data_IF_310309898268
#
_entry.id   IF_310309898268
#
_cell.length_a   1.000
_cell.length_b   1.000
_cell.length_c   1.000
_cell.angle_alpha   90.00
_cell.angle_beta   90.00
_cell.angle_gamma   90.00
#
_symmetry.space_group_name_H-M   'P 1'
#
loop_
_entity.id
_entity.type
_entity.pdbx_description
1 polymer ?
2 non-polymer ?
#
# COMPACT_ATOMS: atom_id res chain seq x y z
N UNK A 5 -8.62 12.63 -17.30
CA UNK A 5 -9.40 13.22 -16.21
C UNK A 5 -8.98 12.76 -14.84
N UNK A 6 -8.76 11.49 -14.72
CA UNK A 6 -8.48 10.85 -13.49
C UNK A 6 -8.00 9.43 -13.82
N UNK A 7 -7.70 8.65 -12.83
CA UNK A 7 -7.33 7.29 -13.04
C UNK A 7 -8.64 6.49 -13.09
N UNK A 8 -8.70 5.54 -13.98
CA UNK A 8 -9.90 4.73 -14.14
C UNK A 8 -9.64 3.33 -13.66
N UNK A 9 -8.52 3.15 -12.99
CA UNK A 9 -8.14 1.85 -12.44
C UNK A 9 -8.50 1.86 -10.98
N UNK A 10 -9.39 2.79 -10.61
CA UNK A 10 -9.76 3.01 -9.23
C UNK A 10 -10.25 1.74 -8.59
N UNK A 11 -11.29 1.20 -9.15
CA UNK A 11 -11.91 -0.04 -8.64
C UNK A 11 -10.97 -1.25 -8.80
N UNK A 12 -10.14 -1.18 -9.80
CA UNK A 12 -9.18 -2.22 -10.10
C UNK A 12 -8.08 -2.26 -9.03
N UNK A 13 -7.85 -1.12 -8.44
CA UNK A 13 -6.83 -1.00 -7.45
C UNK A 13 -7.36 -0.63 -6.09
N UNK A 14 -8.65 -0.48 -5.96
CA UNK A 14 -9.26 -0.14 -4.70
C UNK A 14 -10.47 -1.05 -4.48
N UNK A 15 -10.49 -1.81 -3.42
CA UNK A 15 -11.63 -2.65 -3.14
C UNK A 15 -12.10 -2.37 -1.71
N UNK A 16 -13.05 -1.45 -1.54
CA UNK A 16 -13.45 -0.98 -0.19
C UNK A 16 -13.82 -2.13 0.76
N UNK A 17 -14.50 -3.15 0.22
CA UNK A 17 -15.00 -4.25 1.02
C UNK A 17 -13.92 -4.99 1.77
N UNK A 18 -12.90 -5.43 1.07
CA UNK A 18 -11.83 -6.18 1.71
C UNK A 18 -10.88 -5.26 2.48
N UNK A 19 -10.94 -3.96 2.19
CA UNK A 19 -10.14 -2.94 2.89
C UNK A 19 -10.56 -2.88 4.31
N UNK A 20 -11.86 -2.82 4.54
CA UNK A 20 -12.42 -2.72 5.89
C UNK A 20 -11.90 -3.87 6.76
N UNK A 21 -11.91 -5.07 6.19
CA UNK A 21 -11.57 -6.27 6.94
C UNK A 21 -10.08 -6.32 7.20
N UNK A 22 -9.31 -5.72 6.32
CA UNK A 22 -7.89 -5.76 6.43
C UNK A 22 -7.40 -4.78 7.46
N UNK A 23 -8.00 -3.61 7.49
CA UNK A 23 -7.51 -2.54 8.34
C UNK A 23 -8.01 -2.67 9.76
N UNK A 24 -8.90 -3.61 10.00
CA UNK A 24 -9.47 -3.85 11.36
C UNK A 24 -8.38 -4.00 12.44
N UNK A 25 -7.56 -5.00 12.32
CA UNK A 25 -6.52 -5.28 13.31
C UNK A 25 -5.18 -5.26 12.65
N UNK A 26 -5.12 -4.53 11.58
CA UNK A 26 -3.94 -4.36 10.82
C UNK A 26 -2.88 -3.59 11.63
N UNK A 27 -1.70 -3.68 11.17
CA UNK A 27 -0.61 -2.96 11.68
C UNK A 27 -0.44 -1.76 10.82
N UNK A 28 -0.23 -0.66 11.39
CA UNK A 28 -0.05 0.54 10.64
C UNK A 28 1.35 1.01 10.59
N UNK A 29 1.74 1.33 9.37
CA UNK A 29 3.07 1.78 8.98
C UNK A 29 4.05 0.66 9.20
N UNK A 30 3.51 -0.52 9.12
CA UNK A 30 4.27 -1.70 9.25
C UNK A 30 4.00 -2.54 8.04
N UNK A 31 4.96 -2.57 7.10
CA UNK A 31 4.86 -3.49 5.99
C UNK A 31 4.71 -4.89 6.51
N UNK A 32 3.51 -5.37 6.45
CA UNK A 32 3.17 -6.66 6.94
C UNK A 32 3.92 -7.75 6.22
N UNK A 33 4.29 -7.49 4.96
CA UNK A 33 5.04 -8.49 4.19
C UNK A 33 6.48 -8.62 4.71
N UNK A 34 6.93 -7.62 5.50
CA UNK A 34 8.19 -7.69 6.14
C UNK A 34 8.10 -8.66 7.30
N UNK A 35 6.96 -8.60 7.95
CA UNK A 35 6.70 -9.33 9.19
C UNK A 35 6.35 -10.72 8.90
N UNK A 36 5.67 -10.94 7.80
CA UNK A 36 5.23 -12.21 7.50
C UNK A 36 6.32 -13.03 6.80
N UNK A 37 7.50 -12.44 6.74
CA UNK A 37 8.64 -13.05 6.12
C UNK A 37 9.35 -13.93 7.12
N UNK A 38 8.72 -15.04 7.40
CA UNK A 38 9.21 -16.03 8.39
C UNK A 38 10.58 -16.61 8.05
N UNK A 39 11.03 -16.40 6.81
CA UNK A 39 12.33 -16.87 6.33
C UNK A 39 13.44 -16.46 7.28
N UNK A 40 13.44 -15.19 7.62
CA UNK A 40 14.48 -14.61 8.42
C UNK A 40 14.03 -14.35 9.85
N UNK A 41 15.02 -14.25 10.70
CA UNK A 41 14.82 -14.09 12.08
C UNK A 41 14.45 -12.65 12.43
N UNK A 42 15.08 -11.70 11.76
CA UNK A 42 14.91 -10.29 12.12
C UNK A 42 13.61 -9.72 11.67
N UNK A 43 13.46 -9.47 10.35
CA UNK A 43 12.24 -8.81 9.77
C UNK A 43 12.17 -7.36 10.24
N UNK A 44 13.25 -6.94 10.84
CA UNK A 44 13.49 -5.66 11.43
C UNK A 44 14.88 -5.75 11.99
N UNK A 45 15.84 -5.24 11.27
CA UNK A 45 17.21 -5.35 11.67
C UNK A 45 17.56 -4.21 12.58
N UNK A 46 17.39 -4.47 13.85
CA UNK A 46 17.56 -3.54 14.95
C UNK A 46 18.88 -2.76 14.88
N UNK A 47 19.93 -3.40 14.39
CA UNK A 47 21.25 -2.79 14.23
C UNK A 47 21.20 -1.56 13.32
N UNK A 48 20.32 -1.59 12.38
CA UNK A 48 20.17 -0.50 11.46
C UNK A 48 18.95 0.35 11.84
N UNK A 49 17.95 -0.31 12.47
CA UNK A 49 16.66 0.31 12.86
C UNK A 49 16.07 1.13 11.72
N UNK A 50 15.53 0.41 10.81
CA UNK A 50 15.08 0.95 9.57
C UNK A 50 13.63 1.38 9.63
N UNK A 51 13.32 2.48 9.00
CA UNK A 51 11.99 2.89 8.82
C UNK A 51 11.76 3.31 7.37
N UNK A 52 11.47 2.36 6.49
CA UNK A 52 11.24 2.61 5.07
C UNK A 52 9.86 3.20 4.83
N UNK A 53 9.62 3.57 3.59
CA UNK A 53 8.37 4.10 3.19
C UNK A 53 7.36 2.97 3.20
N UNK A 54 6.16 3.26 3.56
CA UNK A 54 5.17 2.22 3.68
C UNK A 54 3.98 2.55 2.82
N UNK A 55 3.78 1.71 1.88
CA UNK A 55 2.75 1.85 0.92
C UNK A 55 1.70 0.78 1.16
N UNK A 56 0.50 1.20 1.32
CA UNK A 56 -0.59 0.31 1.56
C UNK A 56 -1.40 0.09 0.30
N UNK A 57 -1.55 -1.16 -0.07
CA UNK A 57 -2.37 -1.57 -1.21
C UNK A 57 -3.81 -1.16 -0.96
N UNK A 58 -4.31 -0.19 -1.73
CA UNK A 58 -5.68 0.32 -1.61
C UNK A 58 -6.65 -0.69 -2.12
N UNK A 59 -6.11 -1.71 -2.68
CA UNK A 59 -6.85 -2.77 -3.20
C UNK A 59 -7.16 -3.83 -2.14
N UNK A 60 -6.19 -4.21 -1.33
CA UNK A 60 -6.44 -5.28 -0.35
C UNK A 60 -6.00 -4.98 1.09
N UNK A 61 -5.36 -3.87 1.29
CA UNK A 61 -4.89 -3.54 2.62
C UNK A 61 -3.54 -4.18 2.94
N UNK A 62 -2.90 -4.72 1.92
CA UNK A 62 -1.56 -5.29 2.08
C UNK A 62 -0.58 -4.16 2.20
N UNK A 63 0.16 -4.18 3.23
CA UNK A 63 1.06 -3.10 3.49
C UNK A 63 2.48 -3.53 3.19
N UNK A 64 3.11 -2.75 2.39
CA UNK A 64 4.41 -3.03 1.94
C UNK A 64 5.29 -1.86 2.06
N UNK A 65 6.53 -2.13 2.01
CA UNK A 65 7.50 -1.13 2.10
C UNK A 65 7.87 -0.73 0.69
N UNK A 66 8.06 0.54 0.47
CA UNK A 66 8.29 1.03 -0.85
C UNK A 66 9.75 1.13 -1.20
N UNK A 67 10.06 2.10 -2.03
CA UNK A 67 11.38 2.33 -2.58
C UNK A 67 12.49 2.44 -1.51
N UNK A 68 12.15 2.89 -0.32
CA UNK A 68 13.17 3.14 0.71
C UNK A 68 13.51 1.89 1.50
N UNK A 69 13.18 0.77 0.97
CA UNK A 69 13.53 -0.46 1.58
C UNK A 69 14.38 -1.27 0.63
N UNK A 70 15.00 -2.30 1.15
CA UNK A 70 15.80 -3.22 0.38
C UNK A 70 14.88 -4.12 -0.44
N UNK A 71 13.76 -4.52 0.14
CA UNK A 71 12.90 -5.47 -0.50
C UNK A 71 11.94 -4.81 -1.44
N UNK A 72 11.48 -3.61 -1.08
CA UNK A 72 10.50 -2.88 -1.86
C UNK A 72 9.31 -3.81 -2.15
N UNK A 73 8.81 -4.45 -1.05
CA UNK A 73 7.78 -5.44 -1.05
C UNK A 73 6.49 -4.96 -1.73
N UNK A 74 6.23 -3.67 -1.69
CA UNK A 74 5.05 -3.09 -2.35
C UNK A 74 5.13 -3.34 -3.85
N UNK A 75 6.31 -3.23 -4.40
CA UNK A 75 6.47 -3.44 -5.79
C UNK A 75 6.47 -4.88 -6.12
N UNK A 76 7.11 -5.70 -5.28
CA UNK A 76 7.02 -7.15 -5.42
C UNK A 76 5.57 -7.60 -5.44
N UNK A 77 4.73 -6.93 -4.67
CA UNK A 77 3.32 -7.24 -4.60
C UNK A 77 2.65 -6.85 -5.89
N UNK A 78 3.11 -5.77 -6.49
CA UNK A 78 2.59 -5.41 -7.80
C UNK A 78 3.10 -6.36 -8.86
N UNK A 79 4.36 -6.74 -8.75
CA UNK A 79 4.98 -7.61 -9.73
C UNK A 79 4.55 -9.03 -9.53
N UNK A 80 3.81 -9.26 -8.47
CA UNK A 80 3.24 -10.56 -8.24
C UNK A 80 2.17 -10.83 -9.32
N UNK A 81 2.28 -11.92 -10.07
CA UNK A 81 1.29 -12.25 -11.07
C UNK A 81 0.02 -12.72 -10.39
N UNK A 82 -0.99 -12.01 -10.66
CA UNK A 82 -2.28 -12.19 -10.05
C UNK A 82 -3.38 -11.66 -10.96
N UNK A 83 -4.60 -12.11 -10.74
CA UNK A 83 -5.75 -11.74 -11.55
C UNK A 83 -6.11 -10.25 -11.41
N UNK A 84 -6.19 -9.76 -10.19
CA UNK A 84 -6.43 -8.35 -9.98
C UNK A 84 -5.11 -7.65 -9.99
N UNK A 85 -5.05 -6.41 -10.43
CA UNK A 85 -3.78 -5.71 -10.54
C UNK A 85 -3.18 -5.33 -9.18
N UNK A 86 -4.04 -4.85 -8.24
CA UNK A 86 -3.58 -4.41 -6.89
C UNK A 86 -2.52 -3.35 -7.04
N UNK A 87 -2.79 -2.46 -7.95
CA UNK A 87 -1.80 -1.51 -8.41
C UNK A 87 -1.90 -0.17 -7.74
N UNK A 88 -2.62 -0.14 -6.68
CA UNK A 88 -2.86 1.07 -5.96
C UNK A 88 -2.37 0.95 -4.61
N UNK A 89 -1.47 1.82 -4.29
CA UNK A 89 -0.92 1.89 -2.99
C UNK A 89 -0.88 3.32 -2.57
N UNK A 90 -1.13 3.56 -1.35
CA UNK A 90 -1.03 4.88 -0.82
C UNK A 90 0.16 4.92 0.10
N UNK A 91 0.77 6.03 0.19
CA UNK A 91 1.93 6.18 1.02
C UNK A 91 1.50 6.58 2.42
N UNK A 92 2.04 5.97 3.40
CA UNK A 92 1.79 6.32 4.80
C UNK A 92 2.80 7.36 5.25
N UNK A 93 3.40 7.97 4.28
CA UNK A 93 4.43 8.94 4.49
C UNK A 93 3.92 10.32 4.10
N UNK A 94 3.59 10.49 2.84
CA UNK A 94 3.14 11.80 2.32
C UNK A 94 1.64 11.74 2.03
N UNK A 95 1.08 10.56 2.19
CA UNK A 95 -0.32 10.27 1.87
C UNK A 95 -0.61 10.49 0.39
N UNK A 96 0.27 10.01 -0.47
CA UNK A 96 0.03 10.08 -1.88
C UNK A 96 -0.47 8.75 -2.31
N UNK A 97 -0.92 8.69 -3.51
CA UNK A 97 -1.34 7.46 -4.07
C UNK A 97 -0.45 7.17 -5.24
N UNK A 98 -0.13 5.94 -5.43
CA UNK A 98 0.66 5.55 -6.52
C UNK A 98 -0.11 4.50 -7.29
N UNK A 99 -0.18 4.67 -8.60
CA UNK A 99 -0.83 3.68 -9.43
C UNK A 99 0.22 3.14 -10.31
N UNK A 100 0.59 1.91 -10.08
CA UNK A 100 1.72 1.31 -10.80
C UNK A 100 1.44 1.15 -12.27
N UNK A 101 0.18 0.99 -12.58
CA UNK A 101 -0.23 0.74 -13.94
C UNK A 101 -0.41 2.08 -14.69
N UNK A 102 -0.59 3.16 -13.94
CA UNK A 102 -0.57 4.48 -14.52
C UNK A 102 0.85 4.93 -14.57
N UNK A 103 1.59 4.43 -13.61
CA UNK A 103 3.00 4.71 -13.38
C UNK A 103 3.20 6.20 -13.11
N UNK A 104 2.42 6.68 -12.17
CA UNK A 104 2.51 8.02 -11.72
C UNK A 104 1.82 8.09 -10.34
N UNK A 105 1.81 9.29 -9.78
CA UNK A 105 1.17 9.58 -8.52
C UNK A 105 -0.27 10.02 -8.74
N UNK A 106 -1.19 9.44 -8.04
CA UNK A 106 -2.59 9.71 -8.28
C UNK A 106 -3.12 10.76 -7.32
N UNK A 107 -4.09 11.49 -7.81
CA UNK A 107 -4.77 12.52 -7.18
C UNK A 107 -6.22 12.12 -7.15
N UNK A 108 -6.89 12.59 -6.19
CA UNK A 108 -8.26 12.25 -5.91
C UNK A 108 -8.99 13.42 -5.28
N UNK A 109 -10.29 13.30 -5.22
CA UNK A 109 -11.12 14.33 -4.65
C UNK A 109 -12.13 13.68 -3.71
N UNK A 110 -13.02 14.49 -3.16
CA UNK A 110 -14.00 14.04 -2.19
C UNK A 110 -15.09 13.13 -2.78
N UNK A 111 -15.36 13.25 -4.07
CA UNK A 111 -16.39 12.42 -4.69
C UNK A 111 -15.77 11.22 -5.38
N UNK A 112 -14.47 11.18 -5.41
CA UNK A 112 -13.75 10.09 -6.02
C UNK A 112 -13.49 9.05 -4.94
N UNK A 113 -13.77 7.79 -5.25
CA UNK A 113 -13.69 6.68 -4.28
C UNK A 113 -12.29 6.58 -3.68
N UNK A 114 -11.28 6.92 -4.45
CA UNK A 114 -9.92 6.85 -4.00
C UNK A 114 -9.68 7.84 -2.88
N UNK A 115 -10.25 9.01 -3.03
CA UNK A 115 -10.13 10.01 -2.00
C UNK A 115 -10.86 9.60 -0.78
N UNK A 116 -12.06 9.07 -0.98
CA UNK A 116 -12.91 8.58 0.09
C UNK A 116 -12.22 7.51 0.89
N UNK A 117 -11.54 6.62 0.21
CA UNK A 117 -10.90 5.54 0.89
C UNK A 117 -9.64 5.99 1.55
N UNK A 118 -8.84 6.78 0.87
CA UNK A 118 -7.64 7.38 1.51
C UNK A 118 -8.03 8.11 2.75
N UNK A 119 -9.14 8.79 2.71
CA UNK A 119 -9.64 9.53 3.88
C UNK A 119 -10.00 8.54 4.98
N UNK A 120 -10.66 7.48 4.59
CA UNK A 120 -11.07 6.42 5.51
C UNK A 120 -9.84 5.71 6.11
N UNK A 121 -8.92 5.36 5.28
CA UNK A 121 -7.74 4.63 5.69
C UNK A 121 -6.86 5.53 6.55
N UNK A 122 -6.91 6.80 6.28
CA UNK A 122 -6.21 7.74 7.06
C UNK A 122 -6.83 7.84 8.41
N UNK A 123 -8.15 7.69 8.48
CA UNK A 123 -8.87 7.60 9.76
C UNK A 123 -8.53 6.30 10.46
N UNK A 124 -8.13 5.29 9.68
CA UNK A 124 -7.78 3.99 10.26
C UNK A 124 -6.47 4.06 10.98
N UNK A 125 -5.50 4.60 10.27
CA UNK A 125 -4.15 4.69 10.72
C UNK A 125 -3.93 5.83 11.71
N UNK A 126 -4.72 6.91 11.55
CA UNK A 126 -4.70 8.06 12.49
C UNK A 126 -4.70 7.59 13.97
X LIG B 1 8.50 -5.02 3.54
X LIG C 1 -3.04 -6.14 -2.73
X LIG D 1 -4.33 4.08 -12.85
#
# INVERSE_FOLDING_TARGET
GSHMPVCRHIRKGLEQGNLKKALVNVEWNICQDCKTDNKVKDKAEEETEEKPSVWLCLKCGHQGCGRNSQEQHALKHYLTPRSEPHCLVLSLDNWSVWCYVCDNEVQYCSSNQLGQVVDYVRKQAS
ZN ZN
ZN ZN
ZN ZN
#
